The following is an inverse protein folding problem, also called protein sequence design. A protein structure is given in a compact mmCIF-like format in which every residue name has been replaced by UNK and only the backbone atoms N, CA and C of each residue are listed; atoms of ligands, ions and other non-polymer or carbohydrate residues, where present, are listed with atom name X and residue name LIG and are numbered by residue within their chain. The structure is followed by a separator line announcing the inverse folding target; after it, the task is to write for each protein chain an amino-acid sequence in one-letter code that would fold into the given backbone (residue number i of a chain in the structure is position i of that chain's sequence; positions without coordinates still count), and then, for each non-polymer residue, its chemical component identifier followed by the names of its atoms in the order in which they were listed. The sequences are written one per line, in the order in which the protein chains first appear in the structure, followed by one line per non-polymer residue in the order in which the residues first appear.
data_IF_967021978287
#
_entry.id   IF_967021978287
#
_cell.length_a   1.000
_cell.length_b   1.000
_cell.length_c   1.000
_cell.angle_alpha   90.00
_cell.angle_beta   90.00
_cell.angle_gamma   90.00
#
_symmetry.space_group_name_H-M   'P 1'
#
loop_
_entity.id
_entity.type
_entity.pdbx_description
1 polymer ?
#
# COMPACT_ATOMS: atom_id res chain seq x y z
N UNK A 1 -0.41 21.57 -5.87
CA UNK A 1 -0.15 20.83 -5.17
C UNK A 1 -0.93 21.22 -3.50
N UNK A 2 -0.32 22.75 -3.05
CA UNK A 2 -0.89 23.31 -2.34
C UNK A 2 -2.51 23.12 -1.57
N UNK A 3 -3.26 23.65 -2.93
CA UNK A 3 -4.86 23.69 -2.87
C UNK A 3 -5.52 22.35 -2.34
N UNK A 4 -4.70 21.01 -2.82
CA UNK A 4 -5.62 19.85 -2.14
C UNK A 4 -4.95 19.47 -0.62
N UNK A 5 -3.93 20.21 -0.50
CA UNK A 5 -3.34 19.96 1.10
C UNK A 5 -4.15 20.70 2.21
N UNK A 6 -4.99 22.40 1.69
CA UNK A 6 -5.87 22.26 2.33
C UNK A 6 -7.03 21.73 2.77
N UNK A 7 -7.42 20.99 1.73
CA UNK A 7 -9.04 20.17 1.15
C UNK A 7 -8.76 18.98 2.34
N UNK A 8 -7.61 18.46 2.31
CA UNK A 8 -7.39 17.66 3.20
C UNK A 8 -7.61 17.67 4.62
N UNK A 9 -6.50 18.51 5.00
CA UNK A 9 -6.63 19.37 6.21
C UNK A 9 -8.05 19.60 6.82
N UNK A 10 -8.81 20.15 5.94
CA UNK A 10 -10.09 20.43 6.08
C UNK A 10 -11.25 19.16 6.49
N UNK A 11 -10.90 18.04 5.36
CA UNK A 11 -11.08 16.65 6.05
C UNK A 11 -10.66 15.92 6.77
N UNK A 12 -10.19 16.41 7.66
CA UNK A 12 -9.35 15.84 8.89
C UNK A 12 -7.91 14.45 8.42
N UNK A 13 -7.88 14.55 6.91
CA UNK A 13 -6.89 13.60 6.19
C UNK A 13 -5.57 14.22 6.95
N UNK A 14 -4.81 13.57 7.83
CA UNK A 14 -3.46 13.43 7.64
C UNK A 14 -2.52 12.92 6.88
N UNK A 15 -1.51 13.56 6.00
CA UNK A 15 -0.31 13.01 5.40
C UNK A 15 0.59 12.57 5.76
N UNK A 16 1.00 11.51 5.90
CA UNK A 16 2.17 10.33 6.73
C UNK A 16 2.82 10.16 4.77
N UNK A 17 4.12 10.21 5.35
CA UNK A 17 5.01 10.78 4.07
C UNK A 17 6.16 9.23 4.51
N UNK A 18 6.27 8.39 3.79
CA UNK A 18 6.98 7.28 3.99
C UNK A 18 8.50 7.09 3.32
N UNK A 19 9.45 6.55 4.48
CA UNK A 19 10.99 6.31 3.47
C UNK A 19 10.58 5.86 2.30
N UNK A 20 11.82 6.23 1.58
CA UNK A 20 11.52 5.77 -0.01
C UNK A 20 11.76 3.81 -0.15
N UNK A 21 12.65 3.52 1.24
CA UNK A 21 12.81 2.04 1.24
C UNK A 21 12.52 1.86 3.08
N UNK A 22 11.26 1.36 3.27
CA UNK A 22 11.20 1.15 4.40
C UNK A 22 10.44 -0.10 4.56
N UNK A 23 10.81 -1.47 4.40
CA UNK A 23 10.23 -2.74 3.85
C UNK A 23 9.55 -3.46 4.96
N UNK A 24 9.97 -2.74 6.76
CA UNK A 24 9.17 -2.75 7.83
C UNK A 24 7.83 -2.16 8.05
N UNK A 25 7.86 -0.53 7.49
CA UNK A 25 6.67 0.17 7.48
C UNK A 25 5.54 0.07 6.30
N UNK A 26 5.98 -0.51 4.94
CA UNK A 26 4.96 -0.60 4.07
C UNK A 26 3.71 -1.81 4.50
N UNK A 27 3.11 -1.83 5.37
CA UNK A 27 1.98 -2.36 5.82
C UNK A 27 1.24 -3.23 4.72
N UNK A 28 0.74 -2.04 3.43
CA UNK A 28 0.15 -3.01 2.41
C UNK A 28 1.30 -3.45 1.49
N UNK A 29 2.54 -4.14 1.57
CA UNK A 29 3.17 -4.62 0.73
C UNK A 29 3.28 -6.65 2.11
N UNK A 30 3.16 -6.09 3.01
CA UNK A 30 2.71 -6.61 4.36
C UNK A 30 1.44 -7.69 3.78
N UNK A 31 0.20 -7.14 3.92
CA UNK A 31 -1.32 -7.22 3.39
C UNK A 31 -1.15 -8.09 2.15
N UNK A 32 -0.08 -7.07 0.98
CA UNK A 32 0.00 -7.64 -0.26
C UNK A 32 0.08 -9.14 -0.46
N UNK A 33 1.47 -9.47 0.70
CA UNK A 33 2.03 -10.80 0.80
C UNK A 33 1.27 -11.87 1.17
N UNK A 34 0.18 -11.48 2.37
CA UNK A 34 -0.85 -11.89 2.72
C UNK A 34 -1.97 -12.29 2.24
N UNK A 35 -2.21 -11.64 1.29
CA UNK A 35 -3.19 -12.07 0.19
C UNK A 35 -2.62 -13.19 -0.74
N UNK A 36 -1.54 -12.79 -1.20
CA UNK A 36 -0.75 -13.42 -2.36
C UNK A 36 -0.91 -14.89 -1.61
N UNK A 37 -0.34 -15.06 -0.49
CA UNK A 37 -0.14 -16.64 -0.09
C UNK A 37 -1.24 -17.29 0.34
N UNK A 38 -1.99 -16.47 1.34
CA UNK A 38 -3.44 -17.44 1.68
C UNK A 38 -4.65 -17.34 1.10
N UNK A 39 -4.52 -16.28 -0.26
CA UNK A 39 -6.07 -16.02 -1.27
C UNK A 39 -5.69 -16.91 -2.15
N UNK A 40 -4.31 -16.56 -2.88
CA UNK A 40 -3.94 -16.88 -4.14
C UNK A 40 -3.10 -18.52 -4.33
N UNK A 41 -4.14 -19.44 -4.23
CA UNK A 41 -3.48 -20.57 -4.98
C UNK A 41 -2.52 -20.45 -5.76
N UNK A 42 -1.10 -20.93 -5.34
CA UNK A 42 0.30 -21.60 -5.89
C UNK A 42 0.05 -21.94 -7.25
N UNK A 43 -1.22 -22.58 -7.57
CA UNK A 43 -1.39 -23.19 -9.04
C UNK A 43 -1.88 -22.38 -10.56
N UNK A 44 -1.91 -20.67 -9.67
CA UNK A 44 -2.87 -19.86 -10.94
C UNK A 44 -1.67 -19.23 -11.08
N UNK A 45 0.15 -18.69 -10.17
CA UNK A 45 1.44 -17.89 -10.29
C UNK A 45 2.05 -18.09 -11.90
N UNK A 46 1.13 -19.33 -12.62
CA UNK A 46 2.05 -19.98 -13.52
C UNK A 46 1.35 -19.35 -14.86
N UNK A 47 0.72 -18.23 -14.79
CA UNK A 47 -0.15 -17.90 -16.10
C UNK A 47 0.60 -16.66 -16.67
N UNK A 48 1.37 -15.91 -15.84
CA UNK A 48 1.66 -14.50 -15.45
C UNK A 48 3.35 -14.29 -16.18
N UNK A 49 3.77 -15.54 -16.80
CA UNK A 49 5.37 -15.53 -17.45
C UNK A 49 4.90 -15.49 -19.45
#
# INVERSE_FOLDING_TARGET
MLNKLEEWKSKKLKIFGLPTYSPKQNIIEILWKFIKYEWIEVGDTRKLE
#
